data_IF_290950050971
#
_entry.id   IF_290950050971
#
_cell.length_a   1.000
_cell.length_b   1.000
_cell.length_c   1.000
_cell.angle_alpha   90.00
_cell.angle_beta   90.00
_cell.angle_gamma   90.00
#
_symmetry.space_group_name_H-M   'P 1'
#
loop_
_entity.id
_entity.type
_entity.pdbx_description
1 polymer ?
#
# COMPACT_ATOMS: atom_id res chain seq x y z
N UNK A 1 -13.06 -6.34 1.59
CA UNK A 1 -11.62 -5.32 1.04
C UNK A 1 -11.25 -4.70 2.26
N UNK A 2 -9.67 -4.47 2.14
CA UNK A 2 -9.21 -3.39 3.02
C UNK A 2 -9.80 -1.84 3.58
N UNK A 3 -9.71 -1.61 4.99
CA UNK A 3 -10.28 -0.12 5.13
C UNK A 3 -8.86 0.56 5.89
N UNK A 4 -9.46 1.91 5.68
CA UNK A 4 -8.31 2.77 6.47
C UNK A 4 -8.95 2.77 7.65
N UNK A 5 -8.22 3.09 8.84
CA UNK A 5 -8.64 2.36 9.86
C UNK A 5 -8.07 3.75 10.80
N UNK A 6 -7.21 4.32 10.35
CA UNK A 6 -6.65 6.16 11.08
C UNK A 6 -6.77 7.18 10.60
N UNK A 7 -6.17 7.86 10.94
CA UNK A 7 -6.42 9.17 10.94
C UNK A 7 -6.67 9.85 9.74
N UNK A 8 -5.87 9.07 8.69
CA UNK A 8 -5.86 8.87 7.03
C UNK A 8 -7.21 8.82 6.19
N UNK A 9 -8.61 8.17 7.08
CA UNK A 9 -9.31 8.20 6.58
C UNK A 9 -9.96 9.48 5.94
N UNK A 10 -10.02 10.55 7.42
CA UNK A 10 -10.56 11.84 7.54
C UNK A 10 -10.13 12.40 6.32
N UNK A 11 -8.65 12.51 5.72
CA UNK A 11 -8.12 12.98 4.99
C UNK A 11 -8.30 12.35 3.44
N UNK A 12 -8.50 11.33 3.81
CA UNK A 12 -8.93 10.81 2.01
C UNK A 12 -10.85 10.33 1.71
N UNK A 13 -11.04 10.48 2.66
CA UNK A 13 -12.58 10.17 2.26
C UNK A 13 -13.41 10.60 1.35
N UNK A 14 -12.74 11.65 1.14
CA UNK A 14 -13.98 12.55 0.20
C UNK A 14 -13.35 12.09 -1.45
N UNK A 15 -12.57 11.43 -1.50
CA UNK A 15 -12.08 10.73 -3.15
C UNK A 15 -12.89 9.14 -2.78
N UNK A 16 -13.28 9.22 -2.11
CA UNK A 16 -14.09 7.88 -2.29
C UNK A 16 -15.34 8.22 -2.99
N UNK A 17 -16.00 9.38 -3.06
CA UNK A 17 -17.19 9.76 -3.74
C UNK A 17 -16.97 10.32 -5.29
N UNK A 18 -15.97 10.40 -5.42
CA UNK A 18 -15.55 10.92 -6.75
C UNK A 18 -15.66 9.23 -7.62
N UNK A 19 -16.14 9.59 -9.13
CA UNK A 19 -16.30 8.63 -10.32
C UNK A 19 -15.05 8.17 -10.22
N UNK A 20 -13.68 8.76 -10.11
CA UNK A 20 -12.47 7.66 -10.60
C UNK A 20 -12.27 6.64 -9.57
N UNK A 21 -12.76 6.92 -8.48
CA UNK A 21 -12.90 6.25 -6.96
C UNK A 21 -13.73 5.04 -7.38
N UNK A 22 -14.54 4.87 -7.94
CA UNK A 22 -15.28 4.02 -7.62
C UNK A 22 -15.25 2.83 -8.85
N UNK A 23 -14.63 3.41 -10.29
CA UNK A 23 -14.40 2.62 -11.23
C UNK A 23 -12.58 1.61 -10.69
N UNK A 24 -12.31 2.67 -10.13
CA UNK A 24 -10.55 1.74 -9.23
C UNK A 24 -11.29 0.21 -8.55
N UNK A 25 -12.43 0.93 -7.77
CA UNK A 25 -12.72 -0.22 -6.73
C UNK A 25 -13.21 -1.10 -7.93
N UNK A 26 -14.40 -1.08 -8.48
CA UNK A 26 -14.36 -1.89 -9.32
C UNK A 26 -13.32 -2.92 -10.39
N UNK A 27 -12.49 -1.90 -10.72
CA UNK A 27 -11.55 -3.11 -11.41
C UNK A 27 -10.86 -3.82 -10.26
N UNK A 28 -10.12 -3.11 -9.21
CA UNK A 28 -9.37 -3.83 -8.22
C UNK A 28 -10.25 -5.16 -7.42
N UNK A 29 -11.86 -4.86 -7.40
CA UNK A 29 -12.04 -5.61 -6.77
C UNK A 29 -12.41 -6.59 -7.81
N UNK A 30 -12.70 -6.95 -8.88
CA UNK A 30 -12.54 -7.76 -10.02
C UNK A 30 -11.28 -8.54 -10.71
N UNK A 31 -10.17 -7.73 -10.19
CA UNK A 31 -8.84 -8.46 -10.24
C UNK A 31 -8.61 -9.10 -9.19
N UNK A 32 -9.02 -8.99 -7.93
CA UNK A 32 -8.79 -9.46 -6.22
C UNK A 32 -10.01 -11.43 -6.54
N UNK A 33 -10.96 -11.33 -7.47
CA UNK A 33 -11.48 -11.82 -7.31
C UNK A 33 -11.33 -13.39 -8.81
N UNK A 34 -10.29 -12.62 -9.91
CA UNK A 34 -10.21 -13.28 -11.15
C UNK A 34 -9.00 -14.07 -11.09
N UNK A 35 -7.91 -13.19 -10.38
CA UNK A 35 -6.52 -13.87 -10.28
C UNK A 35 -5.98 -13.33 -9.38
N UNK A 36 -5.31 -14.34 -9.13
CA UNK A 36 -3.76 -13.91 -7.67
C UNK A 36 -3.28 -12.24 -7.64
N UNK A 37 -3.83 -11.45 -6.99
CA UNK A 37 -3.18 -10.27 -6.36
C UNK A 37 -2.42 -9.72 -5.27
N UNK A 38 -1.43 -9.71 -5.80
CA UNK A 38 -0.16 -9.29 -4.01
C UNK A 38 -0.25 -7.39 -3.99
N UNK A 39 -0.20 -7.24 -3.17
CA UNK A 39 -0.73 -7.86 -1.90
C UNK A 39 -1.70 -8.25 -1.73
N UNK A 40 -1.69 -9.02 -0.25
CA UNK A 40 -3.48 -9.75 0.04
C UNK A 40 -4.13 -8.22 0.56
N UNK A 41 -5.32 -7.97 0.46
CA UNK A 41 -6.08 -7.49 -0.08
C UNK A 41 -5.99 -6.59 1.70
N UNK A 42 -5.73 -7.12 2.44
CA UNK A 42 -6.01 -6.18 4.21
C UNK A 42 -5.04 -5.56 3.86
N UNK A 43 -3.51 -5.88 3.45
CA UNK A 43 -2.37 -5.12 3.09
C UNK A 43 -1.90 -3.79 1.93
N UNK A 44 -2.98 -3.86 1.39
CA UNK A 44 -3.13 -2.33 0.55
C UNK A 44 -2.52 -1.00 1.04
N UNK A 45 -3.38 -0.88 2.18
CA UNK A 45 -2.98 0.32 2.92
C UNK A 45 -1.81 0.45 4.20
N UNK A 46 -1.07 -0.56 3.88
CA UNK A 46 -0.28 -0.58 5.07
C UNK A 46 0.56 0.64 5.42
N UNK A 47 1.36 1.16 4.29
CA UNK A 47 1.80 2.38 4.50
C UNK A 47 1.46 2.85 5.45
N UNK A 48 -0.26 3.22 4.77
CA UNK A 48 -1.11 4.63 5.77
C UNK A 48 -0.97 4.27 7.38
N UNK A 49 -1.45 2.90 7.46
CA UNK A 49 -1.81 2.09 8.99
C UNK A 49 -0.39 2.30 9.68
N UNK A 50 0.52 2.15 8.79
CA UNK A 50 2.25 2.22 9.82
C UNK A 50 2.41 3.53 10.29
N UNK A 51 2.40 4.69 9.69
CA UNK A 51 2.19 6.15 9.67
C UNK A 51 1.23 6.42 10.02
N UNK A 52 0.50 6.97 10.89
CA UNK A 52 -0.69 8.19 11.07
C UNK A 52 -0.24 9.44 10.39
N UNK A 53 -1.45 10.07 10.01
CA UNK A 53 -0.90 11.49 8.79
C UNK A 53 -0.38 12.55 9.75
N UNK A 54 -1.02 12.52 11.51
CA UNK A 54 -0.19 13.26 12.68
C UNK A 54 1.33 13.23 12.75
N UNK A 55 1.44 12.07 12.25
CA UNK A 55 3.13 11.47 12.74
C UNK A 55 4.12 11.80 11.16
N UNK A 56 3.35 12.18 9.99
CA UNK A 56 4.15 11.74 8.62
C UNK A 56 4.89 13.10 8.47
N UNK A 57 6.14 13.08 8.57
CA UNK A 57 7.17 14.11 8.24
C UNK A 57 7.76 14.12 6.68
N UNK A 58 7.59 13.34 6.15
CA UNK A 58 7.86 12.72 4.60
C UNK A 58 7.00 12.11 4.00
N UNK A 59 6.76 11.65 3.08
CA UNK A 59 6.04 11.06 1.72
C UNK A 59 6.92 10.96 0.71
N UNK A 60 6.90 9.51 0.29
CA UNK A 60 7.68 8.55 -0.64
C UNK A 60 6.93 8.28 -1.46
N UNK A 61 6.42 9.01 -2.69
CA UNK A 61 5.11 8.16 -3.53
C UNK A 61 6.11 7.35 -4.62
N UNK A 62 6.29 5.86 -5.03
CA UNK A 62 7.00 5.24 -5.40
C UNK A 62 6.72 4.00 -5.74
N UNK A 63 7.39 3.58 -6.41
CA UNK A 63 6.78 2.29 -7.59
C UNK A 63 6.58 1.02 -6.11
N UNK A 64 5.75 -0.58 -6.60
CA UNK A 64 5.97 -1.35 -5.75
C UNK A 64 7.47 -2.09 -6.09
N UNK A 65 7.76 -2.23 -5.37
CA UNK A 65 9.67 -2.85 -5.54
C UNK A 65 9.56 -4.04 -6.14
N UNK A 66 8.32 -5.01 -5.62
CA UNK A 66 8.73 -6.01 -5.54
C UNK A 66 7.97 -7.06 -6.86
N UNK A 67 8.37 -7.97 -7.55
CA UNK A 67 7.60 -8.75 -8.64
C UNK A 67 7.92 -10.36 -8.44
N UNK A 68 8.14 -10.93 -7.26
CA UNK A 68 7.75 -12.12 -7.02
C UNK A 68 6.48 -12.34 -5.98
N UNK A 69 6.75 -13.83 -5.92
CA UNK A 69 5.09 -14.05 -4.61
C UNK A 69 5.38 -13.49 -4.07
N UNK A 70 4.27 -13.05 -3.20
CA UNK A 70 4.19 -12.74 -1.40
C UNK A 70 5.69 -12.23 -1.02
N UNK A 71 5.96 -11.06 -1.84
CA UNK A 71 6.75 -10.08 -1.33
C UNK A 71 5.82 -8.93 -1.08
N UNK A 72 4.85 -8.25 -2.01
CA UNK A 72 4.33 -7.21 -1.78
C UNK A 72 3.80 -7.17 -0.27
N UNK A 73 3.63 -6.44 0.50
CA UNK A 73 3.07 -5.75 1.47
C UNK A 73 2.31 -4.30 1.88
N UNK A 74 2.23 -3.63 0.62
CA UNK A 74 2.01 -2.47 0.68
C UNK A 74 2.44 -1.18 0.93
N UNK A 75 3.64 -1.28 0.75
CA UNK A 75 5.39 -0.30 0.76
C UNK A 75 5.85 -0.05 -0.32
N UNK A 76 6.07 1.19 -0.57
CA UNK A 76 6.70 1.66 -1.76
C UNK A 76 8.05 1.07 -2.06
N UNK A 77 9.09 1.60 -2.86
CA UNK A 77 10.39 1.30 -3.38
C UNK A 77 11.36 0.92 -2.45
N UNK A 78 11.12 1.68 -1.15
CA UNK A 78 12.35 1.66 -0.06
C UNK A 78 11.76 0.24 0.86
N UNK A 79 12.95 -0.59 0.36
CA UNK A 79 12.81 -2.01 1.22
C UNK A 79 14.20 -2.08 2.13
N UNK A 80 13.40 -2.64 3.57
CA UNK A 80 14.60 -2.24 4.53
C UNK A 80 14.53 -3.72 4.67
N UNK A 81 15.35 -4.20 4.77
CA UNK A 81 16.04 -5.45 5.10
C UNK A 81 15.91 -6.46 4.17
N UNK A 82 15.51 -6.42 3.61
CA UNK A 82 15.97 -6.73 2.98
C UNK A 82 16.36 -6.94 2.80
N UNK A 83 16.29 -6.94 2.09
CA UNK A 83 17.14 -6.65 2.39
C UNK A 83 17.83 -6.82 2.42
N UNK A 84 17.81 -7.32 3.45
CA UNK A 84 18.29 -7.18 3.01
C UNK A 84 19.05 -7.69 3.25
N UNK A 85 18.60 -7.59 3.58
CA UNK A 85 19.71 -7.62 3.68
C UNK A 85 20.25 -7.62 2.69
N UNK A 86 20.58 -7.68 3.48
CA UNK A 86 20.95 -7.69 3.36
C UNK A 86 21.38 -7.00 2.97
N UNK A 87 21.21 -6.42 2.81
CA UNK A 87 21.49 -6.42 3.56
C UNK A 87 21.71 -5.78 3.33
N UNK A 88 21.62 -5.57 3.68
CA UNK A 88 21.81 -4.32 3.67
C UNK A 88 21.78 -3.71 4.05
N UNK A 89 21.77 -3.54 4.20
CA UNK A 89 21.61 -2.60 4.78
C UNK A 89 21.84 -2.49 4.48
N UNK A 90 22.12 -2.44 4.84
CA UNK A 90 22.56 -1.71 4.82
C UNK A 90 22.39 -1.09 4.70
N UNK A 91 22.28 -1.13 4.71
CA UNK A 91 22.99 -0.46 4.68
C UNK A 91 22.61 0.26 4.45
N UNK A 92 22.17 0.45 4.70
CA UNK A 92 22.03 0.45 4.56
C UNK A 92 22.68 1.47 4.22
#
# INVERSE_FOLDING_TARGET
MAMITNDWLDSVSAEFKKPYYRDLYDFVKKEYSTHVVYPPADDIFNALHLTPLSEVKVLILGQDPYHNEHQAHGLSSVSYTHLRAHETLRHL
#
